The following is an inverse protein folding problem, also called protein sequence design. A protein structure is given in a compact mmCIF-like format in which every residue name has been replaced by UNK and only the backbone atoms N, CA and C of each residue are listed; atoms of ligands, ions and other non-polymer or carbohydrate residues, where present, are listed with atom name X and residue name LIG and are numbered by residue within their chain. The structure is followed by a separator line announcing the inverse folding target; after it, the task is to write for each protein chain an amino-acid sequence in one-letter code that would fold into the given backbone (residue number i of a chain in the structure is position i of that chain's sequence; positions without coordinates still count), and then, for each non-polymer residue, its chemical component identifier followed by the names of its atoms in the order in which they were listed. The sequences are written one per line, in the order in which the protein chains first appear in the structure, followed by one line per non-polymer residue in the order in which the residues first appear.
data_IF_274959165682
#
_entry.id   IF_274959165682
#
_cell.length_a   1.000
_cell.length_b   1.000
_cell.length_c   1.000
_cell.angle_alpha   90.00
_cell.angle_beta   90.00
_cell.angle_gamma   90.00
#
_symmetry.space_group_name_H-M   'P 1'
#
loop_
_entity.id
_entity.type
_entity.pdbx_description
1 polymer ?
#
# COMPACT_ATOMS: atom_id res chain seq x y z
N UNK A 1 -11.47 24.00 -7.57
CA UNK A 1 -11.92 22.97 -8.52
C UNK A 1 -11.95 21.69 -7.90
N UNK A 2 -12.69 21.18 -7.95
CA UNK A 2 -13.37 19.69 -7.56
C UNK A 2 -12.46 18.69 -8.24
N UNK A 3 -11.89 18.22 -7.36
CA UNK A 3 -11.26 16.51 -7.90
C UNK A 3 -12.23 15.98 -8.06
N UNK A 4 -11.78 14.76 -9.40
CA UNK A 4 -12.62 14.20 -9.70
C UNK A 4 -12.54 12.86 -8.78
N UNK A 5 -13.39 11.92 -9.31
CA UNK A 5 -13.27 10.37 -8.33
C UNK A 5 -12.15 9.60 -8.74
N UNK A 6 -11.49 9.63 -9.60
CA UNK A 6 -10.40 9.06 -10.19
C UNK A 6 -9.05 9.55 -9.83
N UNK A 7 -9.37 10.84 -9.51
CA UNK A 7 -8.03 11.65 -9.24
C UNK A 7 -7.62 11.09 -7.55
N UNK A 8 -9.06 11.06 -7.19
CA UNK A 8 -9.04 10.27 -5.31
C UNK A 8 -8.06 9.26 -5.63
N UNK A 9 -8.82 8.35 -6.37
CA UNK A 9 -8.22 6.72 -5.66
C UNK A 9 -6.73 6.36 -5.95
N UNK A 10 -6.41 8.12 -7.50
CA UNK A 10 -5.05 7.86 -7.74
C UNK A 10 -4.18 8.51 -6.88
N UNK A 11 -4.38 9.76 -5.76
CA UNK A 11 -3.89 9.67 -4.23
C UNK A 11 -4.00 9.19 -3.50
N UNK A 12 -5.24 7.96 -3.26
CA UNK A 12 -5.02 7.20 -2.43
C UNK A 12 -4.25 5.48 -2.75
N UNK A 13 -3.90 5.42 -3.79
CA UNK A 13 -3.12 4.44 -4.39
C UNK A 13 -1.33 4.96 -3.84
N UNK A 14 -1.51 6.21 -4.61
CA UNK A 14 -0.02 6.67 -4.29
C UNK A 14 0.23 6.61 -2.81
N UNK A 15 -0.15 7.18 -1.62
CA UNK A 15 -0.29 6.99 -0.46
C UNK A 15 0.03 5.42 0.39
N UNK A 16 -0.36 4.42 -0.35
CA UNK A 16 -0.31 3.40 0.17
C UNK A 16 1.05 2.66 -0.33
N UNK A 17 1.16 2.93 -1.47
CA UNK A 17 3.14 2.39 -2.67
C UNK A 17 3.76 3.36 -1.55
N UNK A 18 3.45 4.65 -1.12
CA UNK A 18 4.63 5.34 -0.40
C UNK A 18 4.91 4.23 1.39
N UNK A 19 3.82 4.08 1.84
CA UNK A 19 3.75 3.43 3.16
C UNK A 19 4.30 1.99 2.66
N UNK A 20 3.92 0.82 1.87
CA UNK A 20 4.52 -0.10 1.60
C UNK A 20 6.15 -0.17 1.19
N UNK A 21 7.16 1.15 0.31
CA UNK A 21 8.18 1.37 0.24
C UNK A 21 8.87 1.66 1.75
N UNK A 22 8.03 2.21 2.79
CA UNK A 22 8.85 2.67 3.80
C UNK A 22 8.51 1.15 4.92
N UNK A 23 7.68 0.35 4.60
CA UNK A 23 8.04 -0.43 5.82
C UNK A 23 8.70 -1.70 4.54
N UNK A 24 9.09 -1.85 3.22
CA UNK A 24 9.76 -2.80 2.75
C UNK A 24 11.70 -1.99 3.43
N UNK A 25 11.69 -0.95 3.12
CA UNK A 25 13.04 -0.55 3.63
C UNK A 25 13.08 -0.82 5.26
N UNK A 26 12.20 -0.90 6.04
CA UNK A 26 12.43 -1.41 7.64
C UNK A 26 12.68 -2.41 7.44
N UNK A 27 11.88 -3.52 6.95
CA UNK A 27 12.38 -5.07 7.17
C UNK A 27 13.25 -5.17 6.25
N UNK A 28 14.29 -4.49 5.38
CA UNK A 28 15.47 -4.47 5.07
C UNK A 28 16.47 -4.46 5.87
N UNK A 29 16.06 -3.45 7.05
CA UNK A 29 17.33 -3.07 8.37
C UNK A 29 16.78 -3.51 8.93
N UNK A 30 15.39 -4.43 9.56
CA UNK A 30 15.29 -5.41 10.40
C UNK A 30 16.34 -6.73 10.28
N UNK A 31 16.15 -6.90 9.09
CA UNK A 31 16.91 -8.40 8.61
C UNK A 31 18.53 -8.21 8.76
N UNK A 32 18.63 -6.84 8.61
CA UNK A 32 20.12 -6.63 8.38
C UNK A 32 20.78 -6.99 9.91
N UNK A 33 19.87 -6.66 10.99
CA UNK A 33 20.27 -6.23 12.34
C UNK A 33 19.61 -7.36 13.03
N UNK A 34 19.16 -8.41 12.30
CA UNK A 34 18.41 -9.74 12.81
C UNK A 34 17.24 -9.93 13.65
N UNK A 35 16.86 -8.66 13.45
CA UNK A 35 15.24 -8.28 14.07
C UNK A 35 13.80 -9.38 13.62
N UNK A 36 14.08 -10.42 13.66
CA UNK A 36 12.73 -10.90 12.85
C UNK A 36 11.60 -10.93 13.42
N UNK A 37 11.59 -10.51 14.25
CA UNK A 37 10.23 -10.01 15.20
C UNK A 37 10.00 -8.89 13.90
N UNK A 38 10.67 -8.23 13.97
CA UNK A 38 10.41 -6.75 13.10
C UNK A 38 9.98 -6.83 11.78
N UNK A 39 10.66 -7.45 11.56
CA UNK A 39 10.81 -7.98 9.75
C UNK A 39 9.26 -8.54 9.74
N UNK A 40 8.95 -9.87 10.29
CA UNK A 40 7.95 -10.26 10.42
C UNK A 40 6.66 -9.47 9.95
N UNK A 41 6.39 -8.40 11.45
CA UNK A 41 5.42 -7.49 11.47
C UNK A 41 5.94 -6.56 10.30
N UNK A 42 6.51 -6.00 9.33
CA UNK A 42 6.51 -5.32 8.41
C UNK A 42 6.21 -6.15 7.53
N UNK A 43 6.18 -7.20 7.56
CA UNK A 43 5.71 -8.28 6.32
C UNK A 43 4.32 -8.57 6.08
N UNK A 44 3.76 -8.68 7.49
CA UNK A 44 2.42 -8.26 7.81
C UNK A 44 1.66 -6.93 7.03
N UNK A 45 2.32 -5.96 7.32
CA UNK A 45 1.74 -4.26 6.85
C UNK A 45 2.02 -4.24 5.62
N UNK A 46 3.06 -4.96 4.75
CA UNK A 46 3.00 -5.07 3.65
C UNK A 46 2.29 -6.10 3.12
N UNK A 47 1.42 -7.08 3.74
CA UNK A 47 0.52 -7.75 3.38
C UNK A 47 -0.70 -6.97 3.13
N UNK A 48 -0.79 -6.30 4.27
CA UNK A 48 -2.37 -5.51 4.38
C UNK A 48 -2.23 -4.40 3.30
N UNK A 49 -0.88 -3.69 2.94
CA UNK A 49 -1.24 -2.79 1.74
C UNK A 49 -1.59 -3.29 0.44
N UNK A 50 -0.65 -4.34 0.50
CA UNK A 50 -1.10 -5.15 -0.91
C UNK A 50 -2.74 -5.26 -0.93
N UNK A 51 -3.73 -5.95 0.01
CA UNK A 51 -5.21 -5.93 -0.52
C UNK A 51 -5.74 -4.54 -0.39
N UNK A 52 -5.05 -3.90 0.50
CA UNK A 52 -5.96 -2.55 0.01
C UNK A 52 -5.67 -1.71 -1.09
N UNK A 53 -3.63 -2.18 -1.93
CA UNK A 53 -3.98 -1.76 -3.29
C UNK A 53 -5.11 -2.57 -4.33
N UNK A 54 -5.06 -3.93 -3.93
CA UNK A 54 -6.50 -4.83 -4.60
C UNK A 54 -7.62 -3.93 -4.57
N UNK A 55 -8.33 -3.58 -3.41
CA UNK A 55 -9.35 -2.93 -3.41
C UNK A 55 -9.73 -1.79 -4.27
N UNK A 56 -8.73 -0.57 -3.54
CA UNK A 56 -8.36 0.21 -4.77
C UNK A 56 -8.83 0.22 -6.13
N UNK A 57 -8.22 -0.94 -6.76
CA UNK A 57 -7.79 -1.27 -8.25
C UNK A 57 -9.33 -2.34 -8.43
N UNK A 58 -10.12 -2.71 -7.58
CA UNK A 58 -11.13 -3.11 -7.50
C UNK A 58 -12.43 -1.71 -7.62
N UNK A 59 -12.21 -0.83 -7.05
CA UNK A 59 -13.13 0.16 -6.69
C UNK A 59 -13.03 1.14 -7.96
N UNK A 60 -11.89 0.86 -8.71
CA UNK A 60 -11.94 2.18 -9.83
C UNK A 60 -12.22 1.05 -11.20
N UNK A 61 -12.11 -0.08 -11.25
CA UNK A 61 -12.52 -0.92 -12.07
C UNK A 61 -14.46 -0.84 -12.38
N UNK A 62 -15.23 -0.92 -11.17
CA UNK A 62 -16.39 -0.91 -10.80
C UNK A 62 -16.72 0.60 -11.47
N UNK A 63 -16.36 1.43 -10.97
CA UNK A 63 -16.47 2.98 -11.62
C UNK A 63 -16.26 2.83 -13.34
N UNK A 64 -15.26 2.21 -13.15
CA UNK A 64 -15.25 2.36 -15.30
C UNK A 64 -16.37 1.31 -16.02
N UNK A 65 -17.00 0.79 -15.29
CA UNK A 65 -17.92 0.03 -16.09
C UNK A 65 -19.32 0.41 -16.13
N UNK A 66 -18.98 2.08 -15.43
CA UNK A 66 -20.67 2.61 -15.62
C UNK A 66 -20.37 3.58 -16.71
#
# INVERSE_FOLDING_TARGET
MDMTYLEILGWARKGVIAEKENYRQMQEKALEGQAHDIAGHCQECIDELDVRLATLDEIEELHNRK
#
